data_IF_590073783745
#
_entry.id   IF_590073783745
#
_cell.length_a   1.000
_cell.length_b   1.000
_cell.length_c   1.000
_cell.angle_alpha   90.00
_cell.angle_beta   90.00
_cell.angle_gamma   90.00
#
_symmetry.space_group_name_H-M   'P 1'
#
loop_
_entity.id
_entity.type
_entity.pdbx_description
1 polymer ?
#
# COMPACT_ATOMS: atom_id res chain seq x y z
N UNK A 1 -11.59 -8.03 8.04
CA UNK A 1 -11.97 -7.14 9.77
C UNK A 1 -11.57 -8.41 10.68
N UNK A 2 -10.37 -7.93 11.11
CA UNK A 2 -9.37 -8.73 11.84
C UNK A 2 -10.56 -8.26 13.77
N UNK A 3 -10.47 -9.31 14.61
CA UNK A 3 -11.58 -9.42 15.47
C UNK A 3 -10.72 -10.40 16.66
N UNK A 4 -10.43 -9.73 17.58
CA UNK A 4 -9.38 -10.18 18.55
C UNK A 4 -10.06 -10.01 19.80
N UNK A 5 -10.61 -10.92 20.65
CA UNK A 5 -11.06 -11.25 21.76
C UNK A 5 -10.27 -11.64 23.19
N UNK A 6 -10.53 -10.40 23.86
CA UNK A 6 -9.22 -10.27 25.26
C UNK A 6 -10.05 -11.07 26.42
N UNK A 7 -9.78 -11.69 26.85
CA UNK A 7 -10.14 -12.36 28.31
C UNK A 7 -9.66 -11.70 29.52
N UNK A 8 -10.35 -11.34 30.76
CA UNK A 8 -9.75 -10.87 32.17
C UNK A 8 -9.43 -11.99 32.75
N UNK A 9 -9.97 -13.11 32.83
CA UNK A 9 -9.42 -14.50 33.79
C UNK A 9 -8.48 -15.16 33.46
N UNK A 10 -7.71 -15.72 34.44
CA UNK A 10 -6.87 -16.61 33.97
C UNK A 10 -5.40 -16.52 33.27
N UNK A 11 -5.00 -17.09 32.54
CA UNK A 11 -3.53 -16.60 31.70
C UNK A 11 -4.17 -15.71 30.41
N UNK A 12 -5.05 -14.42 31.00
CA UNK A 12 -5.59 -13.80 29.45
C UNK A 12 -4.60 -13.18 29.25
N UNK A 13 -3.20 -12.76 29.68
CA UNK A 13 -2.14 -11.88 28.91
C UNK A 13 -1.61 -12.58 27.53
N UNK A 14 -1.18 -14.12 28.27
CA UNK A 14 -0.38 -14.94 26.96
C UNK A 14 -1.52 -15.10 25.94
N UNK A 15 -2.03 -15.38 26.51
CA UNK A 15 -3.42 -15.43 25.04
C UNK A 15 -3.82 -14.52 23.80
N UNK A 16 -3.80 -12.88 24.92
CA UNK A 16 -4.10 -11.79 24.04
C UNK A 16 -2.97 -11.97 23.40
N UNK A 17 -1.63 -11.79 24.04
CA UNK A 17 -0.45 -11.60 23.26
C UNK A 17 -0.09 -12.27 21.68
N UNK A 18 -0.33 -13.59 22.45
CA UNK A 18 0.18 -14.78 21.28
C UNK A 18 -1.01 -14.55 20.02
N UNK A 19 -2.59 -13.94 20.17
CA UNK A 19 -3.05 -13.61 19.15
C UNK A 19 -3.28 -12.86 18.14
N UNK A 20 -2.54 -11.22 19.11
CA UNK A 20 -1.82 -10.04 18.60
C UNK A 20 -1.24 -10.18 17.82
N UNK A 21 0.12 -10.80 17.66
CA UNK A 21 0.86 -11.58 17.27
C UNK A 21 0.75 -12.30 15.94
N UNK A 22 0.22 -13.28 16.02
CA UNK A 22 -0.71 -13.72 15.21
C UNK A 22 -1.26 -13.21 13.78
N UNK A 23 -2.78 -12.13 14.26
CA UNK A 23 -2.88 -11.12 13.56
C UNK A 23 -2.04 -10.71 12.38
N UNK A 24 -1.48 -9.97 13.44
CA UNK A 24 -0.03 -8.94 12.81
C UNK A 24 0.79 -9.52 11.99
N UNK A 25 1.39 -11.08 12.13
CA UNK A 25 1.86 -11.94 11.30
C UNK A 25 1.16 -11.90 9.97
N UNK A 26 -0.26 -12.11 10.00
CA UNK A 26 -0.98 -12.35 8.63
C UNK A 26 -0.76 -10.93 8.27
N UNK A 27 -1.63 -10.03 8.93
CA UNK A 27 -1.45 -9.04 8.31
C UNK A 27 -0.38 -8.59 7.33
N UNK A 28 0.58 -8.86 7.65
CA UNK A 28 1.60 -8.35 7.46
C UNK A 28 2.36 -9.46 6.05
N UNK A 29 2.29 -10.65 5.60
CA UNK A 29 2.20 -11.22 4.88
C UNK A 29 0.88 -10.73 3.94
N UNK A 30 -0.52 -10.84 3.80
CA UNK A 30 -0.88 -10.32 3.20
C UNK A 30 -0.86 -9.05 2.57
N UNK A 31 -0.21 -7.64 3.02
CA UNK A 31 0.23 -6.53 2.57
C UNK A 31 1.17 -6.78 1.81
N UNK A 32 2.70 -7.87 2.01
CA UNK A 32 3.46 -8.36 1.19
C UNK A 32 3.25 -9.26 0.09
N UNK A 33 1.94 -9.29 0.07
CA UNK A 33 1.43 -9.87 -1.64
C UNK A 33 0.76 -9.29 -2.18
N UNK A 34 0.07 -8.18 -1.22
CA UNK A 34 -0.75 -7.40 -2.16
C UNK A 34 0.47 -6.40 -2.85
N UNK A 35 1.55 -6.14 -2.39
CA UNK A 35 2.46 -5.29 -3.03
C UNK A 35 2.74 -6.08 -3.96
N UNK A 36 3.35 -7.22 -3.95
CA UNK A 36 3.96 -7.81 -5.23
C UNK A 36 3.08 -7.84 -6.23
N UNK A 37 2.02 -7.99 -5.91
CA UNK A 37 0.43 -8.51 -6.67
C UNK A 37 -0.09 -7.46 -7.73
N UNK A 38 0.33 -5.87 -6.83
CA UNK A 38 0.66 -4.83 -7.73
C UNK A 38 1.31 -4.32 -8.46
N UNK A 39 3.11 -4.79 -7.65
CA UNK A 39 4.08 -4.93 -9.12
C UNK A 39 3.84 -5.28 -10.07
N UNK A 40 3.29 -6.33 -9.69
CA UNK A 40 3.20 -7.80 -11.27
C UNK A 40 1.83 -7.33 -12.32
N UNK A 41 0.78 -6.73 -11.52
CA UNK A 41 -0.45 -6.31 -12.62
C UNK A 41 -0.17 -4.89 -13.24
N UNK A 42 1.04 -4.04 -12.73
CA UNK A 42 1.06 -2.64 -13.05
C UNK A 42 1.88 -2.70 -14.61
N UNK A 43 2.47 -4.10 -14.65
CA UNK A 43 3.64 -4.30 -16.18
C UNK A 43 4.46 -3.80 -16.09
N UNK A 44 5.21 -3.04 -15.27
CA UNK A 44 6.29 -2.38 -15.02
C UNK A 44 7.67 -2.98 -13.91
N UNK A 45 8.72 -3.38 -14.28
CA UNK A 45 9.26 -3.56 -13.11
C UNK A 45 9.74 -2.76 -11.90
N UNK A 46 10.09 -3.14 -11.12
CA UNK A 46 10.54 -1.88 -9.62
C UNK A 46 11.31 -0.92 -9.66
N UNK A 47 12.09 -1.02 -10.92
CA UNK A 47 13.74 -0.35 -11.24
C UNK A 47 12.83 0.63 -12.22
N UNK A 48 12.16 0.37 -13.05
CA UNK A 48 11.29 1.08 -14.08
C UNK A 48 10.49 2.16 -13.37
N UNK A 49 9.65 1.72 -12.21
CA UNK A 49 9.04 2.28 -11.14
C UNK A 49 9.92 3.37 -10.53
N UNK A 50 10.66 3.16 -9.78
CA UNK A 50 11.89 3.87 -8.82
C UNK A 50 12.32 4.95 -9.75
N UNK A 51 13.07 4.58 -10.94
CA UNK A 51 13.26 5.43 -12.13
C UNK A 51 12.59 6.97 -12.32
N UNK A 52 10.99 6.71 -12.55
CA UNK A 52 10.37 7.36 -12.38
C UNK A 52 10.06 8.46 -11.94
N UNK A 53 10.39 7.30 -10.19
CA UNK A 53 9.90 8.40 -9.15
C UNK A 53 11.16 9.41 -9.07
N UNK A 54 12.09 8.60 -9.15
CA UNK A 54 13.42 9.91 -9.36
C UNK A 54 13.60 10.67 -10.23
N UNK A 55 13.02 11.20 -11.44
CA UNK A 55 12.27 12.10 -12.44
C UNK A 55 11.68 13.02 -11.62
N UNK A 56 10.55 12.36 -10.94
CA UNK A 56 9.76 13.20 -10.16
C UNK A 56 9.29 13.69 -8.67
N UNK A 57 10.01 14.84 -8.20
CA UNK A 57 10.77 15.19 -7.10
C UNK A 57 9.58 15.62 -5.98
N UNK A 58 7.99 15.83 -6.57
CA UNK A 58 6.81 15.83 -5.98
C UNK A 58 5.84 14.55 -5.36
N UNK A 59 6.90 12.98 -6.14
CA UNK A 59 6.28 11.85 -5.99
C UNK A 59 7.22 11.21 -4.20
N UNK A 60 8.20 12.18 -4.09
CA UNK A 60 8.77 11.78 -3.17
C UNK A 60 8.77 12.77 -1.60
N UNK A 61 7.73 13.24 -2.17
CA UNK A 61 7.08 14.42 -0.39
C UNK A 61 6.41 13.58 0.08
N UNK A 62 6.84 13.58 1.73
CA UNK A 62 6.24 12.64 2.67
C UNK A 62 4.59 12.64 3.11
N UNK A 63 3.94 14.38 2.19
CA UNK A 63 2.61 14.53 2.69
C UNK A 63 2.18 14.70 0.83
N UNK A 64 2.68 13.93 0.03
CA UNK A 64 1.90 13.27 -1.44
C UNK A 64 0.97 12.10 -1.20
N UNK A 65 -0.19 13.21 -1.69
CA UNK A 65 -1.76 12.31 -1.48
C UNK A 65 -1.81 11.16 -2.64
N UNK A 66 -1.85 10.13 -2.35
CA UNK A 66 -1.73 8.60 -3.06
C UNK A 66 -3.34 8.26 -3.30
N UNK A 67 -3.91 8.67 -4.53
CA UNK A 67 -5.31 7.53 -4.32
C UNK A 67 -5.41 6.37 -3.94
N UNK A 68 -6.20 6.19 -3.46
CA UNK A 68 -7.07 4.91 -3.06
C UNK A 68 -7.87 4.30 -3.81
N UNK A 69 -7.38 2.76 -4.27
CA UNK A 69 -7.92 1.76 -5.21
C UNK A 69 -9.05 1.02 -4.71
N UNK A 70 -10.34 0.68 -4.91
CA UNK A 70 -11.11 -0.24 -4.17
C UNK A 70 -10.30 -1.36 -4.49
N UNK A 71 -10.43 -2.38 -3.45
CA UNK A 71 -9.64 -3.82 -3.07
C UNK A 71 -8.16 -3.71 -2.81
N UNK A 72 -7.67 -2.09 -3.05
CA UNK A 72 -6.13 -2.49 -2.60
C UNK A 72 -6.10 -1.47 -1.01
N UNK A 73 -5.47 -2.16 -0.07
CA UNK A 73 -5.61 -1.65 1.50
C UNK A 73 -4.20 -1.14 1.63
N UNK A 74 -3.09 -1.29 1.20
CA UNK A 74 -1.76 -0.91 1.04
C UNK A 74 -1.27 0.33 0.64
N UNK A 75 -0.90 1.09 1.53
CA UNK A 75 -0.67 2.30 1.00
C UNK A 75 0.83 2.49 -0.37
N UNK A 76 1.50 1.15 -0.14
CA UNK A 76 2.72 0.75 -1.04
C UNK A 76 2.22 0.18 -2.47
N UNK A 77 1.06 -0.43 -2.18
CA UNK A 77 0.39 -0.86 -3.26
C UNK A 77 -0.47 0.32 -3.97
N UNK A 78 -1.12 0.85 -3.38
CA UNK A 78 -1.81 1.93 -3.88
C UNK A 78 -0.53 3.01 -4.67
N UNK A 79 0.47 3.08 -3.88
CA UNK A 79 1.09 4.29 -4.95
C UNK A 79 2.38 3.40 -5.91
N UNK A 80 2.19 1.91 -6.27
CA UNK A 80 3.04 1.43 -7.51
C UNK A 80 1.92 1.56 -8.56
N UNK A 81 0.67 1.39 -7.78
CA UNK A 81 -0.29 1.31 -8.99
C UNK A 81 -0.63 3.09 -9.87
N UNK A 82 -0.51 3.74 -8.41
CA UNK A 82 -1.17 5.33 -9.54
C UNK A 82 0.54 5.83 -9.93
N UNK A 83 2.04 5.20 -9.75
CA UNK A 83 2.84 5.56 -10.38
C UNK A 83 2.53 4.84 -11.99
N UNK A 84 2.30 3.62 -11.80
CA UNK A 84 2.23 2.73 -13.10
C UNK A 84 1.07 3.54 -14.20
N UNK A 85 0.15 4.06 -13.51
CA UNK A 85 -1.23 5.00 -14.08
C UNK A 85 -0.69 5.63 -15.46
N UNK A 86 0.29 6.71 -13.94
CA UNK A 86 1.03 7.96 -14.59
C UNK A 86 1.86 7.68 -15.31
N UNK A 87 2.64 6.70 -15.75
CA UNK A 87 3.39 5.64 -16.80
C UNK A 87 2.57 5.28 -17.98
N UNK A 88 1.89 4.70 -17.75
CA UNK A 88 0.82 4.39 -18.89
C UNK A 88 -0.01 5.62 -19.85
N UNK A 89 -0.52 6.67 -18.61
CA UNK A 89 -0.92 8.25 -19.32
C UNK A 89 0.28 9.05 -19.88
N UNK A 90 0.85 8.94 -19.42
CA UNK A 90 1.90 10.43 -20.01
C UNK A 90 1.79 11.48 -18.82
N UNK A 91 0.64 11.10 -17.91
CA UNK A 91 0.34 12.21 -17.10
C UNK A 91 1.52 13.33 -15.78
N UNK A 92 1.46 14.17 -15.91
CA UNK A 92 2.88 14.99 -14.90
C UNK A 92 2.19 15.01 -13.63
N UNK A 93 2.72 14.04 -12.61
CA UNK A 93 2.44 13.76 -11.08
C UNK A 93 2.06 15.44 -10.36
N UNK A 94 0.28 15.57 -9.70
CA UNK A 94 0.62 16.98 -9.50
C UNK A 94 0.43 16.84 -7.88
N UNK A 95 1.32 17.67 -7.39
CA UNK A 95 1.14 18.07 -5.71
C UNK A 95 -0.34 18.15 -5.10
N UNK A 96 -1.46 17.70 -5.17
CA UNK A 96 -2.48 18.32 -4.79
C UNK A 96 -3.74 17.36 -5.87
N UNK A 97 -3.48 16.14 -5.26
CA UNK A 97 -4.59 15.54 -5.98
C UNK A 97 -6.05 15.63 -6.81
N UNK A 98 -6.17 15.64 -8.01
CA UNK A 98 -7.12 15.12 -8.41
C UNK A 98 -6.45 14.86 -9.95
N UNK A 99 -6.10 13.45 -10.46
CA UNK A 99 -6.17 13.83 -12.38
C UNK A 99 -7.14 13.80 -12.64
N UNK A 100 -7.21 15.21 -13.13
CA UNK A 100 -8.38 15.48 -14.05
C UNK A 100 -8.60 14.73 -15.16
N UNK A 101 -9.34 13.87 -14.93
CA UNK A 101 -10.22 13.13 -16.37
C UNK A 101 -10.51 14.00 -17.27
N UNK A 102 -10.76 14.21 -18.41
CA UNK A 102 -10.56 14.88 -19.18
C UNK A 102 -11.89 13.58 -20.09
#
# INVERSE_FOLDING_TARGET
MIFLPIETSGEGEVNAHSRVQMALGEAKVKAKREFAEAVASSGYTLDEIKAFVEKHACLQRPMYRIPKRKGVIGTGANFILHVADLMKTGATPQPGGVASAH
#
